data_IF_560684882666
#
_entry.id   IF_560684882666
#
_cell.length_a   1.000
_cell.length_b   1.000
_cell.length_c   1.000
_cell.angle_alpha   90.00
_cell.angle_beta   90.00
_cell.angle_gamma   90.00
#
_symmetry.space_group_name_H-M   'P 1'
#
loop_
_entity.id
_entity.type
_entity.pdbx_description
1 polymer ?
#
# COMPACT_ATOMS: atom_id res chain seq x y z
N UNK A 1 0.49 -19.03 -22.96
CA UNK A 1 -0.03 -20.44 -22.59
C UNK A 1 -1.23 -20.62 -22.05
N UNK A 2 -1.79 -21.72 -22.39
CA UNK A 2 -3.32 -22.44 -22.72
C UNK A 2 -3.25 -22.83 -21.01
N UNK A 3 -4.40 -23.07 -20.59
CA UNK A 3 -4.57 -23.15 -19.34
C UNK A 3 -4.26 -24.71 -19.23
N UNK A 4 -4.23 -25.61 -19.80
CA UNK A 4 -3.64 -26.83 -19.61
C UNK A 4 -1.83 -26.79 -19.25
N UNK A 5 -1.63 -25.99 -19.85
CA UNK A 5 0.22 -25.84 -20.07
C UNK A 5 0.33 -25.39 -18.52
N UNK A 6 -0.58 -24.66 -18.11
CA UNK A 6 -0.36 -23.68 -16.53
C UNK A 6 -0.59 -25.06 -15.53
N UNK A 7 -1.55 -25.65 -15.58
CA UNK A 7 -1.32 -26.47 -14.89
C UNK A 7 -0.45 -27.87 -14.66
N UNK A 8 -0.22 -28.40 -15.66
CA UNK A 8 0.64 -29.53 -16.22
C UNK A 8 2.21 -28.49 -15.57
N UNK A 9 2.89 -27.22 -15.63
CA UNK A 9 3.86 -26.51 -14.59
C UNK A 9 3.70 -26.93 -13.28
N UNK A 10 2.77 -27.00 -12.96
CA UNK A 10 2.24 -27.01 -11.33
C UNK A 10 2.78 -28.68 -10.99
N UNK A 11 1.83 -29.28 -11.85
CA UNK A 11 1.73 -30.71 -11.63
C UNK A 11 3.05 -31.33 -11.93
N UNK A 12 4.31 -30.78 -12.76
CA UNK A 12 5.09 -31.53 -12.99
C UNK A 12 6.44 -30.78 -12.27
N UNK A 13 6.33 -29.99 -11.71
CA UNK A 13 7.20 -29.02 -10.90
C UNK A 13 6.50 -28.47 -9.46
N UNK A 14 6.40 -29.32 -8.36
CA UNK A 14 5.28 -28.83 -7.52
C UNK A 14 6.33 -27.84 -6.40
N UNK A 15 7.42 -28.35 -6.47
CA UNK A 15 8.54 -27.82 -5.72
C UNK A 15 9.02 -26.30 -6.01
N UNK A 16 9.16 -25.81 -7.55
CA UNK A 16 9.50 -25.18 -8.22
C UNK A 16 8.44 -23.80 -7.95
N UNK A 17 7.10 -24.26 -8.41
CA UNK A 17 5.73 -23.57 -8.11
C UNK A 17 5.33 -23.29 -7.05
N UNK A 18 5.94 -24.24 -5.85
CA UNK A 18 5.87 -23.10 -4.09
C UNK A 18 6.80 -22.33 -3.97
N UNK A 19 7.67 -22.92 -4.34
CA UNK A 19 8.59 -21.78 -4.60
C UNK A 19 8.74 -20.06 -5.05
N UNK A 20 7.88 -19.83 -6.35
CA UNK A 20 7.73 -19.17 -7.13
C UNK A 20 6.39 -18.55 -6.56
N UNK A 21 5.48 -19.23 -5.51
CA UNK A 21 4.17 -18.71 -4.75
C UNK A 21 4.58 -18.08 -2.90
N UNK A 22 6.14 -18.99 -3.15
CA UNK A 22 6.31 -18.37 -1.49
C UNK A 22 7.27 -16.74 -1.62
N UNK A 23 7.95 -16.86 -2.87
CA UNK A 23 8.78 -15.76 -3.20
C UNK A 23 7.69 -14.61 -3.87
N UNK A 24 6.29 -14.53 -4.57
CA UNK A 24 5.23 -14.29 -4.65
C UNK A 24 4.88 -13.34 -3.33
N UNK A 25 4.90 -14.40 -2.46
CA UNK A 25 4.13 -13.48 -1.18
C UNK A 25 5.12 -13.14 -0.08
N UNK A 26 6.06 -13.48 -0.34
CA UNK A 26 7.28 -12.35 -0.03
C UNK A 26 7.17 -11.05 -0.19
N UNK A 27 7.26 -11.15 -1.63
CA UNK A 27 7.55 -9.86 -2.72
C UNK A 27 6.42 -9.00 -1.79
N UNK A 28 5.05 -9.57 -2.26
CA UNK A 28 4.07 -8.56 -1.77
C UNK A 28 3.65 -7.97 -0.71
N UNK A 29 4.26 -9.39 0.51
CA UNK A 29 4.47 -9.11 1.87
C UNK A 29 5.18 -7.80 2.17
N UNK A 30 6.51 -7.87 1.67
CA UNK A 30 7.69 -6.94 1.87
C UNK A 30 7.15 -5.34 1.05
N UNK A 31 6.52 -5.68 0.24
CA UNK A 31 6.25 -4.35 -0.83
C UNK A 31 4.88 -3.73 0.27
N UNK A 32 4.45 -4.49 1.21
CA UNK A 32 2.95 -4.17 1.08
C UNK A 32 2.84 -3.44 2.98
N UNK A 33 4.31 -3.69 3.26
CA UNK A 33 4.97 -3.36 4.84
C UNK A 33 4.33 -2.06 4.88
N UNK A 34 4.04 -1.08 4.16
CA UNK A 34 4.45 0.25 3.72
C UNK A 34 2.75 0.77 3.55
N UNK A 35 2.01 0.33 3.10
CA UNK A 35 0.58 0.29 2.99
C UNK A 35 0.35 -0.51 4.34
N UNK A 36 0.54 -1.30 4.76
CA UNK A 36 -0.32 -2.05 6.10
C UNK A 36 0.17 -0.71 7.27
N UNK A 37 1.34 -0.06 7.39
CA UNK A 37 1.68 1.31 8.17
C UNK A 37 0.27 2.19 8.18
N UNK A 38 -0.18 2.46 6.33
CA UNK A 38 -0.45 3.63 6.12
C UNK A 38 -2.59 3.82 6.37
N UNK A 39 -2.84 2.06 5.84
CA UNK A 39 -4.02 1.66 6.16
C UNK A 39 -4.27 1.35 8.17
N UNK A 40 -3.24 1.21 8.65
CA UNK A 40 -3.43 1.38 10.04
C UNK A 40 -3.06 2.75 10.67
N UNK A 41 -3.21 3.57 10.15
CA UNK A 41 -3.42 5.24 10.29
C UNK A 41 -4.86 5.45 9.91
N UNK A 42 -5.33 4.89 9.40
CA UNK A 42 -6.82 5.09 8.84
C UNK A 42 -7.33 4.26 9.79
N UNK A 43 -7.47 3.41 10.46
CA UNK A 43 -8.19 2.70 11.30
C UNK A 43 -8.43 2.85 12.18
N UNK A 44 -7.04 3.99 12.94
CA UNK A 44 -6.90 4.17 14.31
C UNK A 44 -7.88 5.39 14.62
N UNK A 45 -8.70 6.12 13.82
CA UNK A 45 -9.40 7.15 13.97
C UNK A 45 -10.88 6.68 14.17
N UNK A 46 -11.02 5.14 14.10
CA UNK A 46 -12.24 4.52 14.24
C UNK A 46 -12.14 4.16 16.12
N UNK A 47 -13.27 3.66 16.95
CA UNK A 47 -13.41 3.61 18.01
C UNK A 47 -12.54 1.58 17.83
N UNK A 48 -11.96 1.70 18.96
CA UNK A 48 -11.49 0.16 19.15
C UNK A 48 -12.08 -0.89 19.12
N UNK A 49 -13.42 -0.95 18.97
CA UNK A 49 -13.88 -2.49 18.69
C UNK A 49 -13.85 -2.46 16.94
N UNK A 50 -14.33 -0.56 16.65
CA UNK A 50 -14.56 -0.95 14.81
C UNK A 50 -13.31 -1.43 14.19
N UNK A 51 -12.01 -0.86 14.62
CA UNK A 51 -10.73 -1.43 14.20
C UNK A 51 -10.72 -2.52 13.13
N UNK A 52 -10.93 -3.51 14.26
CA UNK A 52 -10.92 -4.64 13.80
C UNK A 52 -11.92 -4.97 12.41
N UNK A 53 -12.62 -4.35 13.06
CA UNK A 53 -14.52 -4.44 12.42
C UNK A 53 -14.06 -4.11 10.20
N UNK A 54 -13.43 -2.73 10.54
CA UNK A 54 -13.11 -2.27 9.37
C UNK A 54 -12.11 -3.13 8.73
N UNK A 55 -10.75 -3.41 9.50
CA UNK A 55 -9.81 -4.33 8.79
C UNK A 55 -10.56 -5.69 8.25
N UNK A 56 -11.16 -6.27 8.63
CA UNK A 56 -12.17 -7.48 8.67
C UNK A 56 -13.11 -7.37 7.17
N UNK A 57 -13.53 -6.07 7.39
CA UNK A 57 -14.22 -5.97 5.68
C UNK A 57 -13.62 -5.26 5.09
N UNK A 58 -12.65 -4.79 5.00
CA UNK A 58 -11.47 -4.83 4.00
C UNK A 58 -10.98 -5.26 3.41
N UNK A 59 -10.65 -6.82 3.83
CA UNK A 59 -10.31 -7.98 3.52
C UNK A 59 -11.09 -8.35 2.19
N UNK A 60 -12.28 -8.64 2.56
CA UNK A 60 -13.12 -8.82 1.42
C UNK A 60 -13.02 -7.66 -0.02
N UNK A 61 -12.90 -6.28 0.08
CA UNK A 61 -12.98 -5.94 -0.94
C UNK A 61 -11.71 -5.82 -1.21
N UNK A 62 -9.94 -5.28 -0.57
CA UNK A 62 -9.19 -6.26 -1.15
C UNK A 62 -9.10 -7.11 -2.02
N UNK A 63 -9.39 -8.47 -1.68
CA UNK A 63 -9.58 -9.60 -2.69
C UNK A 63 -10.13 -9.52 -3.88
N UNK A 64 -11.01 -8.49 -3.77
CA UNK A 64 -12.73 -8.15 -4.81
C UNK A 64 -11.82 -7.66 -5.78
N UNK A 65 -11.10 -6.76 -5.17
CA UNK A 65 -10.52 -5.60 -6.58
C UNK A 65 -9.36 -5.92 -6.65
N UNK A 66 -8.44 -6.62 -5.71
CA UNK A 66 -6.91 -7.70 -6.44
C UNK A 66 -7.60 -8.33 -7.22
N UNK A 67 -8.79 -9.32 -7.47
CA UNK A 67 -8.70 -10.01 -8.32
C UNK A 67 -9.11 -9.57 -9.49
N UNK A 68 -10.03 -8.75 -9.57
CA UNK A 68 -10.59 -7.53 -11.03
C UNK A 68 -8.70 -7.28 -11.46
N UNK A 69 -8.38 -6.44 -10.49
CA UNK A 69 -7.02 -5.86 -11.16
C UNK A 69 -6.07 -7.23 -11.66
N UNK A 70 -5.98 -8.14 -11.32
CA UNK A 70 -5.22 -9.16 -11.75
C UNK A 70 -5.54 -9.80 -13.20
N UNK A 71 -6.99 -9.83 -13.28
CA UNK A 71 -7.58 -10.16 -14.30
C UNK A 71 -7.67 -9.66 -15.28
N UNK A 72 -7.67 -8.14 -14.80
CA UNK A 72 -7.22 -7.11 -16.32
C UNK A 72 -5.65 -6.48 -16.16
N UNK A 73 -5.05 -7.31 -15.56
CA UNK A 73 -3.64 -6.84 -15.44
C UNK A 73 -3.14 -6.78 -16.91
N UNK A 74 -3.57 -7.34 -17.67
CA UNK A 74 -2.77 -6.93 -19.11
C UNK A 74 -3.07 -5.74 -19.64
N UNK A 75 -4.57 -5.47 -19.94
CA UNK A 75 -5.35 -4.15 -19.44
C UNK A 75 -4.71 -3.11 -19.30
N UNK A 76 -4.80 -3.25 -17.35
CA UNK A 76 -4.50 -2.17 -16.64
C UNK A 76 -3.30 -2.02 -17.08
N UNK A 77 -1.97 -2.74 -17.28
CA UNK A 77 -0.54 -2.20 -17.53
C UNK A 77 -0.44 -1.41 -18.75
N UNK A 78 -1.39 -0.69 -19.75
CA UNK A 78 -1.45 0.12 -21.24
C UNK A 78 -2.34 0.95 -20.80
N UNK A 79 -2.36 1.33 -19.42
CA UNK A 79 -3.33 2.33 -18.60
C UNK A 79 -2.42 3.20 -17.96
N UNK A 80 -1.50 3.85 -18.62
CA UNK A 80 -0.15 4.61 -18.16
C UNK A 80 -0.73 5.84 -17.07
N UNK A 81 -1.81 6.24 -16.85
CA UNK A 81 -2.46 7.14 -16.42
C UNK A 81 -2.88 7.16 -14.77
N UNK A 82 -3.01 5.69 -14.98
CA UNK A 82 -3.51 5.05 -13.71
C UNK A 82 -2.14 5.04 -12.07
N UNK A 83 -1.56 5.06 -12.90
CA UNK A 83 -0.65 4.63 -11.85
C UNK A 83 -0.17 6.68 -11.08
N UNK A 84 -0.07 7.14 -12.01
CA UNK A 84 0.51 8.78 -11.54
C UNK A 84 -0.96 9.41 -10.83
N UNK A 85 -2.04 8.97 -11.29
CA UNK A 85 -3.36 9.69 -10.81
C UNK A 85 -3.42 8.67 -9.18
N UNK A 86 -2.71 7.43 -9.04
CA UNK A 86 -2.77 6.86 -7.65
C UNK A 86 -2.08 7.21 -6.79
N UNK A 87 -0.60 7.76 -7.49
CA UNK A 87 0.03 8.56 -6.91
C UNK A 87 0.29 9.98 -6.28
N UNK A 88 -0.64 10.95 -7.30
CA UNK A 88 -0.80 12.46 -6.94
C UNK A 88 -2.11 12.13 -5.83
N UNK A 89 -3.05 11.10 -5.79
CA UNK A 89 -3.78 11.06 -4.78
C UNK A 89 -3.20 10.51 -3.25
N UNK A 90 -2.20 9.90 -3.19
CA UNK A 90 -0.95 9.34 -1.96
C UNK A 90 -0.62 10.86 -1.75
N UNK A 91 0.12 11.46 -2.55
CA UNK A 91 0.70 12.69 -2.14
C UNK A 91 -0.26 13.54 -2.08
N UNK A 92 -1.39 13.66 -2.57
CA UNK A 92 -2.10 14.67 -2.20
C UNK A 92 -2.65 14.54 -0.01
N UNK A 93 -2.85 13.40 0.16
CA UNK A 93 -3.21 13.07 1.42
C UNK A 93 -1.86 13.37 2.41
N UNK A 94 -0.56 12.83 1.99
CA UNK A 94 0.61 13.40 2.31
C UNK A 94 0.92 14.82 2.85
N UNK A 95 0.80 15.59 1.78
CA UNK A 95 0.90 16.72 2.00
C UNK A 95 -0.20 17.45 3.05
N UNK A 96 -1.35 17.30 2.72
CA UNK A 96 -2.63 17.60 3.83
C UNK A 96 -2.42 17.48 5.39
N UNK A 97 -2.03 16.27 5.38
CA UNK A 97 -1.87 15.35 6.75
C UNK A 97 -0.90 16.68 7.39
N UNK A 98 0.11 16.98 6.33
CA UNK A 98 1.44 18.17 7.14
C UNK A 98 1.06 19.46 7.01
N UNK A 99 0.10 19.94 6.14
CA UNK A 99 -0.61 21.11 6.25
C UNK A 99 -1.42 21.66 7.40
N UNK A 100 -2.50 20.29 7.73
CA UNK A 100 -3.62 20.45 8.98
C UNK A 100 -3.27 20.47 10.39
N UNK A 101 -1.80 19.41 10.05
CA UNK A 101 -0.83 19.51 11.56
C UNK A 101 -0.08 21.17 11.74
N UNK A 102 -0.22 21.87 11.11
CA UNK A 102 1.11 23.07 10.80
C UNK A 102 -0.10 24.49 11.48
N UNK A 103 -1.59 24.07 11.23
CA UNK A 103 -2.40 24.94 11.75
C UNK A 103 -2.58 24.19 13.20
N UNK A 104 -2.27 24.67 14.34
CA UNK A 104 -2.29 24.19 15.60
C UNK A 104 -3.61 24.00 16.30
N UNK A 105 -4.66 24.00 15.78
CA UNK A 105 -5.65 23.94 16.28
C UNK A 105 -6.89 22.82 15.58
N UNK A 106 -6.03 21.78 14.97
CA UNK A 106 -6.71 20.75 14.41
C UNK A 106 -7.05 19.20 15.21
N UNK A 107 -7.29 18.78 16.02
CA UNK A 107 -7.14 17.39 16.64
C UNK A 107 -6.65 16.15 15.48
N UNK A 108 -5.87 15.25 15.85
CA UNK A 108 -5.32 14.30 14.80
C UNK A 108 -5.99 13.44 13.80
N UNK A 109 -7.22 13.16 14.59
CA UNK A 109 -8.56 12.72 14.20
C UNK A 109 -9.30 13.59 13.10
N UNK A 110 -8.88 14.35 12.86
CA UNK A 110 -9.82 15.09 11.59
C UNK A 110 -8.84 15.19 10.33
N UNK A 111 -7.67 14.33 10.11
CA UNK A 111 -7.29 14.68 8.50
C UNK A 111 -8.42 13.82 7.90
N UNK A 112 -8.67 12.62 7.98
CA UNK A 112 -9.46 11.90 7.28
C UNK A 112 -11.12 12.75 7.38
N UNK A 113 -11.50 13.17 8.63
CA UNK A 113 -13.18 13.22 8.55
C UNK A 113 -13.51 14.49 8.13
N UNK A 114 -12.61 15.84 8.31
CA UNK A 114 -12.53 16.87 7.49
C UNK A 114 -12.10 16.76 5.89
N UNK A 115 -11.02 17.02 6.42
CA UNK A 115 -10.19 17.00 5.40
C UNK A 115 -10.36 16.93 3.73
N UNK A 116 -10.94 15.30 3.84
CA UNK A 116 -10.85 14.15 2.29
C UNK A 116 -12.23 14.73 1.91
N UNK A 117 -12.29 15.27 0.83
CA UNK A 117 -13.47 15.92 0.03
C UNK A 117 -14.27 14.61 -0.13
N UNK A 118 -13.80 13.61 -0.67
CA UNK A 118 -14.62 12.49 -0.80
C UNK A 118 -14.84 11.22 0.39
N UNK A 119 -14.29 11.77 1.89
CA UNK A 119 -14.87 10.88 2.55
C UNK A 119 -16.17 11.81 3.02
N UNK A 120 -16.18 13.38 3.09
CA UNK A 120 -16.88 14.17 3.44
C UNK A 120 -18.09 13.59 2.69
N UNK A 121 -18.28 13.33 1.33
CA UNK A 121 -19.17 13.10 0.54
C UNK A 121 -19.64 11.55 0.77
N UNK A 122 -19.34 10.70 0.66
CA UNK A 122 -19.73 8.94 1.65
C UNK A 122 -20.38 9.50 3.41
N UNK A 123 -19.71 10.00 3.85
CA UNK A 123 -20.06 10.00 5.44
C UNK A 123 -21.74 11.05 5.11
N UNK A 124 -21.78 11.84 4.01
CA UNK A 124 -23.49 11.81 3.95
C UNK A 124 -23.45 11.32 3.26
N UNK A 125 -24.01 10.50 3.00
CA UNK A 125 -24.32 9.07 2.63
C UNK A 125 -24.07 7.83 3.10
N UNK A 126 -23.52 7.34 3.98
CA UNK A 126 -23.09 6.51 4.56
C UNK A 126 -22.72 6.85 5.97
N UNK A 127 -22.55 5.86 6.87
CA UNK A 127 -22.03 5.92 8.15
C UNK A 127 -20.15 6.42 8.40
N UNK A 128 -19.85 6.72 9.13
CA UNK A 128 -18.26 7.18 9.08
C UNK A 128 -17.01 5.57 9.27
N UNK A 129 -17.95 4.75 9.79
CA UNK A 129 -17.50 3.71 9.57
C UNK A 129 -17.23 2.73 8.27
N UNK A 130 -18.14 3.24 7.09
CA UNK A 130 -18.62 2.45 6.14
C UNK A 130 -17.58 4.04 5.14
N UNK A 131 -17.58 4.84 5.40
CA UNK A 131 -16.86 5.39 5.16
C UNK A 131 -15.09 5.46 4.92
N UNK A 132 -14.94 4.94 5.83
CA UNK A 132 -13.35 4.71 6.25
C UNK A 132 -12.80 3.61 5.84
N UNK A 133 -13.86 2.44 5.98
CA UNK A 133 -13.71 1.16 4.61
C UNK A 133 -13.53 1.58 3.34
N UNK A 134 -14.07 2.14 3.14
CA UNK A 134 -13.97 2.67 1.70
C UNK A 134 -12.67 3.61 1.06
N UNK A 135 -12.55 4.28 2.02
CA UNK A 135 -10.93 4.88 2.35
C UNK A 135 -9.70 4.18 2.39
N UNK A 136 -9.76 3.23 3.15
CA UNK A 136 -9.27 1.94 3.21
C UNK A 136 -9.11 1.10 1.78
N UNK A 137 -10.03 0.78 1.44
CA UNK A 137 -10.36 0.44 0.18
C UNK A 137 -9.61 0.85 -1.11
N UNK A 138 -9.84 2.27 -1.03
CA UNK A 138 -9.40 3.14 -2.23
C UNK A 138 -8.48 3.33 -1.96
N UNK A 139 -7.20 3.20 -0.83
CA UNK A 139 -5.82 3.53 -1.08
C UNK A 139 -5.28 2.09 -1.12
N UNK A 140 -6.12 1.13 -0.43
CA UNK A 140 -5.51 -0.43 -1.09
C UNK A 140 -5.23 -0.71 -2.44
N UNK A 141 -6.47 -0.38 -3.31
CA UNK A 141 -6.10 -0.34 -4.79
C UNK A 141 -5.06 0.51 -5.05
N UNK A 142 -4.79 1.54 -4.43
CA UNK A 142 -3.55 2.99 -5.22
C UNK A 142 -2.68 1.60 -5.21
N UNK A 143 -2.44 1.61 -3.94
CA UNK A 143 -1.08 0.53 -3.61
C UNK A 143 -1.19 -0.92 -4.42
N UNK A 144 -1.96 -1.42 -4.79
CA UNK A 144 -2.55 -2.78 -5.12
C UNK A 144 -1.89 -2.27 -6.97
N UNK A 145 -1.76 -1.13 -7.30
CA UNK A 145 -1.73 -1.12 -9.16
C UNK A 145 -0.36 -1.45 -8.75
N UNK A 146 1.01 -0.60 -8.18
CA UNK A 146 2.19 -0.98 -8.41
C UNK A 146 2.48 -2.70 -8.20
N UNK A 147 1.82 -3.17 -7.08
CA UNK A 147 2.29 -4.43 -6.52
C UNK A 147 1.42 -5.68 -7.81
N UNK A 148 0.60 -4.98 -8.42
CA UNK A 148 -0.16 -6.28 -9.36
C UNK A 148 1.07 -6.30 -10.60
N UNK A 149 1.67 -4.86 -11.43
CA UNK A 149 2.43 -5.16 -12.09
C UNK A 149 3.52 -5.95 -12.38
N UNK A 150 4.17 -5.26 -10.74
CA UNK A 150 5.48 -6.51 -10.28
C UNK A 150 4.99 -7.75 -10.24
N UNK A 151 4.17 -8.01 -9.73
CA UNK A 151 3.63 -9.78 -9.55
C UNK A 151 3.30 -10.42 -10.94
N UNK A 152 2.77 -9.43 -11.88
CA UNK A 152 2.67 -10.15 -13.53
C UNK A 152 3.98 -9.97 -14.03
N UNK A 153 5.00 -8.90 -13.64
CA UNK A 153 6.05 -9.37 -14.33
C UNK A 153 6.82 -10.46 -13.72
N UNK A 154 6.67 -11.14 -12.52
CA UNK A 154 7.90 -11.96 -11.85
C UNK A 154 7.36 -13.17 -12.31
N UNK A 155 6.17 -13.79 -12.87
CA UNK A 155 6.12 -14.99 -13.55
C UNK A 155 4.38 -15.20 -14.67
N UNK A 156 4.79 -15.57 -15.58
CA UNK A 156 4.31 -16.22 -16.74
C UNK A 156 2.27 -16.90 -16.56
N UNK A 157 2.98 -17.63 -15.12
CA UNK A 157 1.77 -18.23 -14.79
C UNK A 157 0.83 -17.58 -14.16
N UNK A 158 0.06 -17.51 -14.56
CA UNK A 158 -0.79 -16.61 -14.11
C UNK A 158 -2.07 -17.04 -12.36
N UNK A 159 -2.51 -18.52 -12.48
CA UNK A 159 -2.40 -19.40 -11.08
C UNK A 159 -1.50 -19.69 -10.50
N UNK A 160 0.00 -18.88 -10.28
CA UNK A 160 0.99 -18.41 -9.36
C UNK A 160 1.11 -17.75 -8.94
N UNK A 161 0.71 -16.12 -9.64
CA UNK A 161 0.55 -15.18 -9.52
C UNK A 161 -0.92 -15.05 -8.38
N UNK A 162 -1.99 -15.41 -8.79
CA UNK A 162 -3.13 -15.42 -7.86
C UNK A 162 -2.50 -16.24 -6.63
N UNK A 163 -2.40 -17.08 -6.97
CA UNK A 163 -2.07 -17.75 -5.18
C UNK A 163 -1.04 -16.77 -4.67
N UNK A 164 -0.27 -16.65 -5.06
CA UNK A 164 0.89 -15.62 -4.12
C UNK A 164 0.55 -14.45 -3.77
N UNK A 165 -0.49 -13.68 -4.94
CA UNK A 165 -0.81 -12.32 -4.32
C UNK A 165 -1.91 -12.89 -3.10
N UNK A 166 -3.29 -13.55 -2.85
CA UNK A 166 -4.26 -13.70 -2.46
C UNK A 166 -3.48 -14.59 -0.96
N UNK A 167 -2.37 -15.06 -0.61
CA UNK A 167 -1.63 -15.67 0.53
C UNK A 167 -1.15 -14.18 0.95
N UNK A 168 -0.52 -13.67 -0.31
CA UNK A 168 0.12 -12.35 0.20
C UNK A 168 -1.24 -11.26 0.88
N UNK A 169 -1.84 -10.90 0.71
CA UNK A 169 -3.19 -10.13 1.22
C UNK A 169 -3.83 -10.56 2.31
N UNK A 170 -3.82 -11.64 2.52
CA UNK A 170 -3.66 -12.25 4.00
C UNK A 170 -2.81 -11.90 5.26
N UNK A 171 -1.45 -12.26 4.84
CA UNK A 171 -0.43 -11.87 5.26
C UNK A 171 -0.24 -10.18 5.71
N UNK A 172 -0.08 -9.95 4.76
CA UNK A 172 -0.35 -8.22 4.94
C UNK A 172 -1.61 -7.68 5.78
N UNK A 173 -2.58 -8.35 5.67
CA UNK A 173 -3.64 -7.55 7.08
C UNK A 173 -3.27 -8.10 8.60
N UNK A 174 -2.24 -9.43 8.69
CA UNK A 174 -1.71 -9.73 10.26
C UNK A 174 -0.81 -8.65 10.34
N UNK A 175 0.18 -8.37 9.26
CA UNK A 175 0.94 -7.19 9.25
C UNK A 175 0.12 -5.80 9.81
N UNK A 176 -0.92 -5.41 9.50
CA UNK A 176 -1.93 -4.23 9.11
C UNK A 176 -2.28 -4.24 10.71
N UNK A 177 -2.74 -5.30 11.07
CA UNK A 177 -3.05 -4.95 12.40
C UNK A 177 -2.05 -5.30 13.60
N UNK A 178 -0.77 -5.98 13.52
CA UNK A 178 0.01 -5.74 13.82
C UNK A 178 0.51 -3.78 13.83
N UNK A 179 0.57 -3.22 13.06
CA UNK A 179 1.29 -2.13 13.13
C UNK A 179 -0.28 -1.00 13.58
N UNK A 180 -1.72 -1.61 13.87
CA UNK A 180 -2.47 -0.69 14.44
C UNK A 180 -2.26 -0.87 16.20
N UNK A 181 -1.44 -2.18 16.65
CA UNK A 181 -1.21 -2.03 17.91
C UNK A 181 0.12 -1.29 17.84
N UNK A 182 1.30 -1.26 17.02
CA UNK A 182 2.66 -0.77 17.13
C UNK A 182 2.67 0.95 17.38
N UNK A 183 1.66 1.56 16.19
CA UNK A 183 1.00 2.73 16.02
C UNK A 183 0.44 3.33 17.32
N UNK A 184 -0.58 2.59 17.99
CA UNK A 184 -1.10 2.80 19.51
C UNK A 184 0.02 3.07 20.63
N UNK A 185 1.12 2.46 20.51
CA UNK A 185 2.32 2.43 22.06
C UNK A 185 3.28 3.64 20.96
N UNK A 186 3.23 3.85 19.80
CA UNK A 186 4.69 4.33 19.23
C UNK A 186 3.76 5.97 18.05
N UNK A 187 3.19 5.99 19.12
CA UNK A 187 2.36 7.13 17.85
C UNK A 187 2.88 7.80 16.60
N UNK A 188 4.29 8.48 16.97
CA UNK A 188 4.96 9.27 15.55
C UNK A 188 5.32 8.58 14.79
N UNK A 189 4.86 6.91 14.77
CA UNK A 189 4.83 5.96 13.43
C UNK A 189 3.80 6.40 12.36
N UNK A 190 2.74 7.34 12.80
CA UNK A 190 1.63 7.53 12.07
C UNK A 190 2.39 8.86 10.94
N UNK A 191 3.22 9.60 12.07
CA UNK A 191 3.50 10.94 11.29
C UNK A 191 4.67 9.58 9.71
N UNK A 192 5.35 9.13 10.16
CA UNK A 192 6.47 7.94 9.16
C UNK A 192 5.38 7.52 8.31
N UNK A 193 4.40 6.77 8.80
CA UNK A 193 3.28 6.52 7.75
C UNK A 193 3.00 7.47 6.86
N UNK A 194 2.62 8.64 7.01
CA UNK A 194 2.28 9.86 5.56
C UNK A 194 3.40 10.37 5.48
N UNK A 195 4.85 10.22 5.72
CA UNK A 195 5.99 10.29 4.56
C UNK A 195 6.18 9.45 3.75
N UNK A 196 6.11 8.32 4.45
CA UNK A 196 6.22 7.30 3.10
C UNK A 196 4.91 7.41 2.51
N UNK A 197 3.51 7.42 2.57
CA UNK A 197 2.60 7.80 1.58
C UNK A 197 3.30 8.77 0.72
N UNK A 198 4.00 10.35 1.03
CA UNK A 198 4.25 11.33 0.07
C UNK A 198 5.42 10.64 -0.86
N UNK A 199 6.22 9.71 -0.19
CA UNK A 199 7.24 8.95 -1.02
C UNK A 199 6.70 8.35 -2.02
N UNK A 200 5.60 7.71 -2.01
CA UNK A 200 5.50 6.28 -2.52
C UNK A 200 4.47 7.16 -3.72
N UNK A 201 3.83 8.29 -3.58
CA UNK A 201 3.07 9.14 -4.01
C UNK A 201 3.98 9.71 -4.78
N UNK A 202 4.99 10.50 -4.80
CA UNK A 202 5.98 11.03 -5.76
C UNK A 202 6.45 10.20 -6.54
N UNK A 203 6.69 8.44 -6.11
CA UNK A 203 7.14 7.71 -6.96
C UNK A 203 6.58 7.23 -8.11
N UNK A 204 4.77 6.99 -7.68
CA UNK A 204 3.81 6.88 -8.85
C UNK A 204 3.50 7.95 -9.74
N UNK A 205 3.58 9.31 -9.38
CA UNK A 205 3.46 10.29 -10.54
C UNK A 205 4.90 10.39 -11.00
N UNK A 206 5.84 10.05 -10.05
CA UNK A 206 7.30 10.33 -11.77
C UNK A 206 7.37 9.32 -12.20
N UNK A 207 6.34 8.15 -12.75
CA UNK A 207 6.21 7.64 -13.57
C UNK A 207 5.75 7.54 -14.77
N UNK A 208 5.14 9.13 -14.65
CA UNK A 208 4.60 9.86 -15.98
C UNK A 208 6.07 10.21 -16.89
N UNK A 209 6.99 10.63 -16.20
CA UNK A 209 8.65 10.87 -16.65
C UNK A 209 8.89 9.85 -17.47
N UNK A 210 8.26 8.03 -17.04
CA UNK A 210 8.73 6.81 -17.95
C UNK A 210 7.98 7.13 -19.02
N UNK A 211 6.92 7.46 -19.28
CA UNK A 211 5.86 7.25 -20.24
C UNK A 211 6.23 8.09 -21.57
N UNK A 212 6.25 9.95 -20.76
CA UNK A 212 6.37 10.57 -21.96
C UNK A 212 7.97 11.22 -22.46
N UNK A 213 9.13 10.80 -21.32
CA UNK A 213 10.14 11.11 -21.42
C UNK A 213 11.15 9.67 -21.71
N UNK A 214 10.72 8.78 -22.59
CA UNK A 214 11.33 7.75 -23.01
C UNK A 214 12.60 7.96 -23.21
N UNK A 215 13.81 7.72 -22.56
CA UNK A 215 15.01 7.82 -22.67
C UNK A 215 15.89 9.03 -22.04
N UNK A 216 15.68 10.03 -21.29
CA UNK A 216 15.63 10.57 -20.33
C UNK A 216 16.49 9.98 -19.52
N UNK A 217 17.72 10.86 -18.95
CA UNK A 217 18.26 10.33 -17.68
C UNK A 217 17.71 10.00 -16.29
N UNK A 218 16.65 11.28 -15.80
CA UNK A 218 15.39 10.90 -15.32
C UNK A 218 14.54 9.51 -15.35
N UNK A 219 14.06 9.28 -16.46
CA UNK A 219 13.73 7.82 -16.72
C UNK A 219 14.74 6.73 -16.19
N UNK A 220 15.51 6.65 -16.69
CA UNK A 220 16.77 6.05 -16.57
C UNK A 220 17.08 5.45 -15.32
N UNK A 221 17.33 6.81 -14.38
CA UNK A 221 17.44 6.94 -12.93
C UNK A 221 16.23 6.30 -12.28
N UNK A 222 14.73 6.75 -12.54
CA UNK A 222 13.43 5.89 -11.80
C UNK A 222 13.47 4.83 -11.86
N UNK A 223 13.93 4.46 -13.11
CA UNK A 223 13.39 2.81 -13.91
C UNK A 223 14.58 1.67 -13.05
N UNK A 224 15.82 2.27 -12.48
CA UNK A 224 16.92 1.72 -12.04
C UNK A 224 16.70 0.96 -10.93
N UNK A 225 17.07 -0.38 -10.76
CA UNK A 225 17.32 -1.04 -9.51
C UNK A 225 17.59 -0.44 -8.68
N UNK A 226 18.49 0.65 -8.83
CA UNK A 226 19.02 1.38 -7.25
C UNK A 226 18.44 2.58 -6.77
N UNK A 227 17.26 3.16 -7.68
CA UNK A 227 15.88 4.07 -7.22
C UNK A 227 15.14 2.70 -6.51
N UNK A 228 15.04 1.44 -6.86
CA UNK A 228 14.19 0.86 -6.11
C UNK A 228 14.72 0.57 -4.80
N UNK A 229 15.86 0.55 -4.66
CA UNK A 229 16.51 0.32 -3.29
C UNK A 229 16.87 1.75 -2.55
N UNK A 230 16.81 2.09 -3.36
CA UNK A 230 17.02 3.82 -2.44
C UNK A 230 15.75 4.23 -1.82
N UNK A 231 14.38 3.29 -2.47
CA UNK A 231 13.00 3.94 -1.81
C UNK A 231 12.89 2.76 -1.14
N UNK A 232 12.83 1.93 -0.82
CA UNK A 232 12.86 0.66 -0.25
C UNK A 232 13.33 0.89 1.19
N UNK A 233 15.56 1.44 0.82
CA UNK A 233 15.89 1.83 2.36
C UNK A 233 15.48 2.80 2.76
N UNK A 234 15.06 3.96 2.04
CA UNK A 234 14.82 5.03 2.58
C UNK A 234 12.96 4.98 3.31
N UNK A 235 12.31 4.18 3.52
CA UNK A 235 11.28 3.35 3.66
C UNK A 235 11.86 2.86 5.15
N UNK A 236 12.84 2.04 5.27
CA UNK A 236 13.36 1.31 5.98
C UNK A 236 13.67 2.11 7.32
N UNK A 237 14.51 3.57 6.46
CA UNK A 237 15.01 4.18 7.66
C UNK A 237 13.87 4.93 8.46
N UNK A 238 12.76 5.81 6.97
CA UNK A 238 11.72 6.38 7.97
C UNK A 238 11.08 5.60 9.17
N UNK A 239 10.43 4.32 9.08
CA UNK A 239 10.07 3.94 10.07
C UNK A 239 11.09 3.03 11.08
N UNK A 240 12.39 2.72 10.49
CA UNK A 240 13.58 1.92 11.27
C UNK A 240 14.25 3.03 12.47
N UNK A 241 14.49 4.15 11.84
CA UNK A 241 15.07 5.42 13.00
C UNK A 241 14.55 5.77 13.94
N UNK A 242 13.38 6.47 14.24
CA UNK A 242 12.32 6.37 15.25
C UNK A 242 11.92 5.41 16.07
N UNK A 243 11.93 4.18 15.49
CA UNK A 243 11.76 2.87 16.65
C UNK A 243 12.87 2.55 17.45
N UNK A 244 14.00 2.73 16.38
CA UNK A 244 14.99 2.19 17.57
C UNK A 244 15.83 3.48 17.99
N UNK A 245 15.53 4.82 17.47
CA UNK A 245 15.65 5.51 18.43
C UNK A 245 14.77 5.91 19.89
N UNK A 246 13.75 5.47 19.26
CA UNK A 246 12.94 5.16 20.59
C UNK A 246 12.59 4.21 21.66
N UNK A 247 13.58 3.34 21.16
CA UNK A 247 14.03 2.10 21.50
C UNK A 247 15.20 2.12 22.90
N UNK A 248 16.03 2.31 21.89
CA UNK A 248 17.44 2.78 22.36
C UNK A 248 17.50 4.03 24.08
N UNK A 249 16.82 5.33 23.47
CA UNK A 249 17.42 6.64 23.86
C UNK A 249 15.79 7.80 24.45
N UNK A 250 14.61 6.21 24.43
CA UNK A 250 12.59 6.48 24.49
C UNK A 250 12.80 8.31 24.15
N UNK A 251 13.56 8.44 22.78
CA UNK A 251 13.14 9.64 21.78
C UNK A 251 13.22 8.87 20.57
N UNK A 252 11.85 9.71 19.78
CA UNK A 252 10.68 10.27 20.86
C UNK A 252 9.85 9.51 21.93
N UNK A 253 9.13 10.06 22.78
CA UNK A 253 8.46 8.92 23.99
C UNK A 253 7.67 8.25 23.38
N UNK A 254 7.77 7.48 24.21
CA UNK A 254 5.97 6.32 23.98
C UNK A 254 5.30 7.04 24.86
N UNK A 255 4.08 6.77 24.55
CA UNK A 255 3.04 6.96 25.28
C UNK A 255 2.86 6.02 26.87
#
# INVERSE_FOLDING_TARGET
>A
MSFTDLLHEIVQKPLASLAIVFNLVLIESLLSVDNAAVLATMVMNLGKEERGKALRYGIIGAYIFRGICLFFAAFLINIWWLKPIAGAYLAYLCIKYFVKRKNKNAEEDEVLKEGNWLYRQFVKVTSPFWATVLMVEIMDIAFSLDNVFAAVAFTRNIFLVWAGVFIGILAMRFVAQGFVKLIAHYPFLETAAYVILGLLGVKLVLSLSEHYMKGSKLSEVLSSSNADLFTSALTVAVFGIPLLSSWLFNYPKRK
#
